data_IF_577449702690
#
_entry.id   IF_577449702690
#
_cell.length_a   1.000
_cell.length_b   1.000
_cell.length_c   1.000
_cell.angle_alpha   90.00
_cell.angle_beta   90.00
_cell.angle_gamma   90.00
#
_symmetry.space_group_name_H-M   'P 1'
#
loop_
_entity.id
_entity.type
_entity.pdbx_description
1 polymer ?
#
# COMPACT_ATOMS: atom_id res chain seq x y z
N UNK A 1 58.25 -27.48 24.02
CA UNK A 1 59.15 -26.26 23.15
C UNK A 1 58.40 -25.77 21.88
N UNK A 2 57.61 -26.91 20.97
CA UNK A 2 56.75 -26.96 20.27
C UNK A 2 55.26 -25.97 20.67
N UNK A 3 54.77 -26.59 21.93
CA UNK A 3 53.13 -26.16 21.57
C UNK A 3 53.02 -24.60 21.84
N UNK A 4 54.14 -23.90 21.99
CA UNK A 4 54.25 -22.21 22.90
C UNK A 4 54.24 -21.35 21.46
N UNK A 5 54.96 -22.30 20.09
CA UNK A 5 54.97 -22.12 18.81
C UNK A 5 53.65 -21.66 18.03
N UNK A 6 53.21 -23.01 18.04
CA UNK A 6 51.86 -23.45 17.50
C UNK A 6 50.26 -22.44 17.96
N UNK A 7 50.62 -22.27 19.56
CA UNK A 7 49.36 -20.79 20.18
C UNK A 7 49.89 -19.68 19.15
N UNK A 8 51.29 -19.10 19.51
CA UNK A 8 51.87 -17.40 18.94
C UNK A 8 51.23 -17.70 17.78
N UNK A 9 51.22 -18.89 17.06
CA UNK A 9 50.39 -18.59 15.09
C UNK A 9 49.18 -18.84 14.92
N UNK A 10 48.81 -19.16 15.97
CA UNK A 10 47.36 -18.82 16.15
C UNK A 10 46.49 -17.74 16.09
N UNK A 11 47.22 -17.27 17.39
CA UNK A 11 47.12 -15.66 18.00
C UNK A 11 47.18 -14.61 16.67
N UNK A 12 48.61 -14.91 16.21
CA UNK A 12 48.48 -14.19 15.08
C UNK A 12 47.92 -14.55 13.80
N UNK A 13 47.48 -15.51 13.24
CA UNK A 13 46.14 -15.78 12.01
C UNK A 13 45.22 -15.04 12.25
N UNK A 14 44.74 -15.44 13.92
CA UNK A 14 43.59 -14.50 14.31
C UNK A 14 43.68 -12.91 14.39
N UNK A 15 44.54 -12.31 13.96
CA UNK A 15 44.71 -10.87 14.63
C UNK A 15 44.45 -10.47 13.08
N UNK A 16 45.19 -10.95 12.02
CA UNK A 16 45.36 -10.70 11.06
C UNK A 16 43.82 -10.90 10.22
N UNK A 17 43.05 -12.19 10.62
CA UNK A 17 42.39 -11.81 10.26
C UNK A 17 41.30 -10.79 10.38
N UNK A 18 41.17 -10.43 12.06
CA UNK A 18 39.90 -9.47 12.49
C UNK A 18 40.60 -8.42 11.49
N UNK A 19 41.98 -8.14 11.55
CA UNK A 19 42.52 -6.55 10.76
C UNK A 19 42.34 -6.10 9.50
N UNK A 20 42.23 -7.96 9.01
CA UNK A 20 41.60 -7.45 7.07
C UNK A 20 39.99 -7.84 6.81
N UNK A 21 39.05 -8.07 8.57
CA UNK A 21 37.71 -8.23 8.06
C UNK A 21 37.21 -6.67 8.90
N UNK A 22 38.67 -5.78 9.67
CA UNK A 22 37.80 -4.95 9.79
C UNK A 22 38.03 -4.01 8.55
N UNK A 23 39.40 -3.79 7.80
CA UNK A 23 39.52 -3.03 5.87
C UNK A 23 38.70 -2.91 5.20
N UNK A 24 38.42 -4.45 5.42
CA UNK A 24 37.23 -4.89 4.22
C UNK A 24 35.75 -4.00 4.91
N UNK A 25 35.59 -4.52 5.90
CA UNK A 25 34.54 -3.78 6.71
C UNK A 25 34.07 -2.16 6.59
N UNK A 26 35.88 -1.48 6.58
CA UNK A 26 35.81 -0.02 6.62
C UNK A 26 35.57 0.75 5.19
N UNK A 27 36.35 -0.38 4.38
CA UNK A 27 36.53 -0.15 2.44
C UNK A 27 35.00 -0.10 2.30
N UNK A 28 34.26 -0.91 2.59
CA UNK A 28 32.63 -0.89 2.12
C UNK A 28 32.25 -0.15 2.91
N UNK A 29 31.94 0.73 4.13
CA UNK A 29 31.19 1.50 4.33
C UNK A 29 31.62 2.56 3.57
N UNK A 30 32.89 3.08 3.63
CA UNK A 30 33.78 4.12 3.04
C UNK A 30 33.14 4.48 1.91
N UNK A 31 32.61 3.27 0.64
CA UNK A 31 32.84 3.62 -0.54
C UNK A 31 31.31 3.48 -0.86
N UNK A 32 30.21 3.31 0.34
CA UNK A 32 28.96 2.74 -0.07
C UNK A 32 27.42 3.68 0.53
N UNK A 33 28.20 4.09 1.49
CA UNK A 33 27.45 5.15 1.90
C UNK A 33 27.26 6.38 1.62
N UNK A 34 28.41 6.89 1.05
CA UNK A 34 28.74 7.99 -0.24
C UNK A 34 28.32 8.14 -1.12
N UNK A 35 27.76 6.95 -1.73
CA UNK A 35 27.35 6.67 -3.06
C UNK A 35 26.18 6.57 -2.80
N UNK A 36 24.90 6.19 -1.74
CA UNK A 36 23.81 6.17 -1.53
C UNK A 36 23.31 7.21 -0.57
N UNK A 37 23.83 8.23 -0.52
CA UNK A 37 23.68 9.46 -0.31
C UNK A 37 23.78 10.67 -1.29
N UNK A 38 24.72 10.06 -2.36
CA UNK A 38 24.86 11.06 -3.37
C UNK A 38 23.62 10.47 -4.31
N UNK A 39 23.18 8.85 -4.41
CA UNK A 39 22.15 9.12 -5.10
C UNK A 39 20.57 9.19 -4.62
N UNK A 40 20.65 9.66 -3.11
CA UNK A 40 19.60 10.31 -2.51
C UNK A 40 19.21 11.19 -2.43
N UNK A 41 20.86 12.52 -2.65
CA UNK A 41 20.71 13.74 -2.93
C UNK A 41 20.29 13.77 -5.03
N UNK A 42 20.96 13.32 -5.30
CA UNK A 42 20.78 13.14 -6.72
C UNK A 42 18.99 12.95 -7.14
N UNK A 43 18.77 11.62 -6.47
CA UNK A 43 17.06 11.44 -6.81
C UNK A 43 15.99 12.82 -6.24
N UNK A 44 16.74 13.45 -5.07
CA UNK A 44 16.02 14.68 -4.33
C UNK A 44 15.93 15.75 -5.10
N UNK A 45 17.11 15.98 -5.99
CA UNK A 45 17.43 17.79 -7.06
C UNK A 45 16.67 17.03 -7.97
N UNK A 46 16.73 16.24 -8.05
CA UNK A 46 15.56 15.96 -9.67
C UNK A 46 14.34 15.55 -9.70
N UNK A 47 13.63 15.85 -8.08
CA UNK A 47 12.03 15.79 -7.90
C UNK A 47 11.71 14.63 -8.31
N UNK A 48 12.52 13.32 -8.97
CA UNK A 48 12.01 11.90 -9.25
C UNK A 48 11.22 11.99 -7.88
N UNK A 49 10.31 11.48 -7.91
CA UNK A 49 9.42 10.62 -7.12
C UNK A 49 10.24 9.46 -6.29
N UNK A 50 10.69 9.35 -5.37
CA UNK A 50 10.91 8.17 -4.97
C UNK A 50 9.82 7.12 -5.36
N UNK A 51 10.14 5.98 -5.72
CA UNK A 51 9.09 5.03 -5.70
C UNK A 51 8.47 4.87 -4.21
N UNK A 52 7.24 5.84 -3.85
CA UNK A 52 6.61 5.15 -2.60
C UNK A 52 6.62 3.75 -2.54
N UNK A 53 7.43 2.71 -1.99
CA UNK A 53 6.84 1.02 -1.74
C UNK A 53 5.78 1.35 -1.02
N UNK A 54 4.70 1.66 -1.30
CA UNK A 54 3.45 2.18 -0.92
C UNK A 54 3.23 0.45 -0.38
N UNK A 55 2.93 -0.11 0.78
CA UNK A 55 2.27 -1.03 1.67
C UNK A 55 1.11 -1.04 0.41
N UNK A 56 1.02 -2.18 -0.48
CA UNK A 56 -0.40 -2.53 -1.22
C UNK A 56 -0.79 -3.03 0.08
N UNK A 57 -1.79 -2.32 0.48
CA UNK A 57 -2.89 -2.95 1.55
C UNK A 57 -4.37 -3.64 0.35
N UNK A 58 -3.83 -4.25 -0.89
CA UNK A 58 -4.88 -5.59 -1.20
C UNK A 58 -5.20 -6.04 0.18
N UNK A 59 -6.44 -5.76 0.36
CA UNK A 59 -7.04 -6.62 1.68
C UNK A 59 -7.86 -7.34 0.73
N UNK A 60 -7.15 -8.68 0.54
CA UNK A 60 -7.80 -9.91 -0.02
C UNK A 60 -8.84 -10.13 1.22
N UNK A 61 -10.25 -10.56 0.77
CA UNK A 61 -10.94 -10.49 1.46
C UNK A 61 -11.71 -11.99 1.45
N UNK A 62 -11.82 -12.74 2.32
CA UNK A 62 -12.67 -14.04 2.29
C UNK A 62 -13.97 -13.98 1.49
N UNK A 63 -14.26 -14.79 0.59
CA UNK A 63 -15.49 -15.26 -0.05
C UNK A 63 -16.42 -14.71 0.01
N UNK A 64 -16.77 -13.74 -1.35
CA UNK A 64 -18.27 -13.47 -1.25
C UNK A 64 -19.21 -14.62 -1.61
N UNK A 65 -19.85 -14.73 -0.72
CA UNK A 65 -21.21 -15.45 -1.05
C UNK A 65 -21.72 -15.34 -2.54
N UNK A 66 -22.54 -16.42 -3.34
CA UNK A 66 -22.68 -16.53 -4.53
C UNK A 66 -24.01 -14.94 -4.89
N UNK A 67 -24.13 -14.43 -3.65
CA UNK A 67 -25.48 -13.94 -3.76
C UNK A 67 -24.67 -12.11 -4.09
N UNK A 68 -23.67 -11.77 -4.39
CA UNK A 68 -23.03 -10.42 -5.01
C UNK A 68 -23.56 -10.81 -6.32
N UNK A 69 -23.27 -11.74 -7.07
CA UNK A 69 -23.30 -12.02 -8.38
C UNK A 69 -24.59 -10.87 -9.44
N UNK A 70 -25.81 -11.24 -8.07
CA UNK A 70 -27.44 -10.89 -9.02
C UNK A 70 -27.75 -8.90 -8.54
N UNK A 71 -26.43 -8.84 -7.78
CA UNK A 71 -26.71 -7.85 -7.01
C UNK A 71 -26.86 -6.27 -8.35
N UNK A 72 -27.83 -5.50 -8.20
CA UNK A 72 -27.59 -4.13 -8.70
C UNK A 72 -26.56 -3.36 -8.20
N UNK A 73 -25.97 -2.07 -8.50
CA UNK A 73 -24.99 -1.39 -7.96
C UNK A 73 -25.84 -0.56 -6.55
N UNK A 74 -27.02 -0.48 -6.41
CA UNK A 74 -27.22 0.04 -5.28
C UNK A 74 -26.89 -0.93 -4.39
N UNK A 75 -27.52 -1.91 -4.44
CA UNK A 75 -27.24 -3.44 -3.87
C UNK A 75 -26.06 -3.36 -3.09
N UNK A 76 -25.05 -3.51 -4.30
CA UNK A 76 -23.27 -3.81 -3.80
C UNK A 76 -23.26 -2.52 -2.83
N UNK A 77 -23.29 -1.16 -3.17
CA UNK A 77 -23.57 -0.41 -2.24
C UNK A 77 -23.40 -0.49 -0.82
N UNK A 78 -24.66 -0.81 -0.62
CA UNK A 78 -25.25 -1.33 0.32
C UNK A 78 -24.71 -2.48 1.42
N UNK A 79 -24.18 -3.40 0.44
CA UNK A 79 -23.48 -4.48 0.73
C UNK A 79 -22.24 -3.89 1.85
N UNK A 80 -21.57 -3.00 0.51
CA UNK A 80 -20.11 -2.46 0.94
C UNK A 80 -19.86 -1.62 1.93
N UNK A 81 -21.52 -1.00 2.69
CA UNK A 81 -21.58 -0.20 3.28
C UNK A 81 -22.08 -0.78 4.80
N UNK A 82 -22.52 -2.07 4.77
CA UNK A 82 -22.67 -3.41 5.88
C UNK A 82 -21.37 -3.93 6.06
N UNK A 83 -20.46 -3.83 5.16
CA UNK A 83 -19.42 -4.83 5.26
C UNK A 83 -18.55 -3.90 5.90
N UNK A 84 -17.95 -2.64 5.88
CA UNK A 84 -17.77 -2.10 6.52
C UNK A 84 -17.72 -1.17 7.91
N UNK A 85 -19.32 -1.26 8.01
CA UNK A 85 -19.83 -1.60 9.73
C UNK A 85 -19.30 -2.54 10.55
N UNK A 86 -19.64 -4.17 10.10
CA UNK A 86 -18.94 -5.46 10.51
C UNK A 86 -17.44 -5.19 10.90
N UNK A 87 -16.68 -4.28 9.30
CA UNK A 87 -15.26 -4.14 10.25
C UNK A 87 -14.91 -3.18 11.62
N UNK A 88 -16.04 -2.46 11.47
CA UNK A 88 -16.10 -1.75 13.02
C UNK A 88 -15.96 0.11 12.59
N UNK A 89 -16.25 0.40 11.09
CA UNK A 89 -16.11 1.64 10.53
C UNK A 89 -17.64 2.13 11.60
N UNK A 90 -17.72 3.16 11.96
CA UNK A 90 -18.67 4.11 12.50
C UNK A 90 -19.19 5.17 11.43
N UNK A 91 -20.62 5.85 11.67
CA UNK A 91 -21.38 6.17 10.80
C UNK A 91 -21.33 6.24 9.05
N UNK A 92 -21.58 5.19 9.31
CA UNK A 92 -21.80 4.25 7.75
C UNK A 92 -22.55 5.04 6.84
N UNK A 93 -22.40 5.96 5.95
CA UNK A 93 -23.76 6.95 5.29
C UNK A 93 -23.70 6.05 3.49
N UNK A 94 -24.58 5.65 2.60
CA UNK A 94 -24.83 5.80 1.34
C UNK A 94 -24.46 6.89 1.02
N UNK A 95 -24.25 7.40 0.01
CA UNK A 95 -24.07 8.67 -0.91
C UNK A 95 -25.78 8.81 -1.50
N UNK A 96 -26.26 10.16 -1.92
CA UNK A 96 -27.06 9.95 -3.01
C UNK A 96 -26.72 9.68 -3.96
N UNK A 97 -27.60 9.31 -5.31
CA UNK A 97 -26.54 8.60 -6.12
C UNK A 97 -26.90 9.85 -7.35
N UNK A 98 -26.81 10.80 -7.29
CA UNK A 98 -26.57 12.44 -8.14
C UNK A 98 -25.88 13.29 -6.92
N UNK A 99 -25.07 13.78 -7.60
CA UNK A 99 -23.97 14.96 -6.53
C UNK A 99 -23.21 14.22 -5.53
N UNK A 100 -23.22 13.15 -5.77
CA UNK A 100 -22.02 12.47 -4.83
C UNK A 100 -20.54 12.66 -4.88
N UNK A 101 -20.12 13.32 -6.32
CA UNK A 101 -18.91 13.94 -6.50
C UNK A 101 -18.35 12.56 -6.34
N UNK A 102 -18.43 10.97 -6.92
CA UNK A 102 -17.35 10.12 -7.26
C UNK A 102 -17.30 9.46 -5.50
N UNK A 103 -18.27 9.56 -4.64
CA UNK A 103 -18.04 8.62 -3.34
C UNK A 103 -19.45 8.03 -3.04
N UNK A 104 -19.70 6.59 -2.93
CA UNK A 104 -21.07 6.39 -3.30
C UNK A 104 -20.83 5.89 -1.53
N UNK A 105 -19.92 5.93 -0.64
CA UNK A 105 -19.67 5.60 1.03
C UNK A 105 -18.81 6.42 1.39
N UNK A 106 -19.26 7.23 2.92
CA UNK A 106 -18.59 7.74 3.69
C UNK A 106 -18.75 7.26 5.17
N UNK A 107 -17.31 7.62 5.26
CA UNK A 107 -17.62 6.60 6.73
C UNK A 107 -16.63 6.73 7.90
N UNK A 108 -16.19 6.34 9.14
CA UNK A 108 -15.22 6.91 9.75
C UNK A 108 -14.23 5.87 10.67
N UNK A 109 -13.52 5.78 10.79
CA UNK A 109 -12.88 4.65 11.25
C UNK A 109 -12.39 4.59 13.01
N UNK A 110 -12.18 3.68 13.72
CA UNK A 110 -11.61 3.50 14.85
C UNK A 110 -10.63 4.87 15.50
N UNK A 111 -10.14 5.30 14.23
CA UNK A 111 -8.96 6.51 14.77
C UNK A 111 -10.21 7.75 14.57
N UNK A 112 -10.85 7.83 13.98
CA UNK A 112 -11.70 8.92 13.96
C UNK A 112 -11.18 9.50 12.31
N UNK A 113 -10.72 8.95 11.75
CA UNK A 113 -10.16 9.40 10.10
C UNK A 113 -11.89 9.49 9.34
N UNK A 114 -12.28 10.03 8.24
CA UNK A 114 -12.96 10.28 7.62
C UNK A 114 -12.47 9.50 6.22
N UNK A 115 -13.48 8.63 5.64
CA UNK A 115 -12.96 7.83 4.73
C UNK A 115 -14.28 7.82 3.67
N UNK A 116 -13.66 8.33 2.53
CA UNK A 116 -14.85 7.95 1.23
C UNK A 116 -14.45 6.95 0.64
N UNK A 117 -15.71 6.42 0.06
CA UNK A 117 -15.30 4.88 -0.88
C UNK A 117 -16.34 4.79 -2.19
N UNK A 118 -15.75 4.50 -2.93
CA UNK A 118 -16.39 4.51 -4.67
C UNK A 118 -16.75 2.86 -4.74
N UNK A 119 -17.86 2.29 -5.15
CA UNK A 119 -18.31 0.56 -5.21
C UNK A 119 -18.10 0.86 -6.61
N UNK A 120 -17.89 -0.15 -7.44
CA UNK A 120 -18.08 -0.97 -8.70
C UNK A 120 -18.01 -2.22 -8.61
N UNK A 121 -19.44 -2.38 -9.35
CA UNK A 121 -19.86 -4.33 -8.99
C UNK A 121 -20.19 -4.15 -10.40
N UNK A 122 -18.80 -4.83 -11.15
CA UNK A 122 -18.58 -4.96 -12.48
C UNK A 122 -18.30 -6.51 -12.75
N UNK A 123 -18.88 -7.01 -13.84
CA UNK A 123 -18.10 -8.43 -14.11
C UNK A 123 -16.76 -8.66 -14.94
N UNK A 124 -16.61 -7.26 -15.13
CA UNK A 124 -14.92 -7.19 -16.16
C UNK A 124 -13.96 -6.49 -15.01
N UNK A 125 -12.79 -5.81 -15.23
CA UNK A 125 -11.71 -5.59 -14.69
C UNK A 125 -12.30 -4.24 -14.81
N UNK A 126 -11.99 -3.62 -13.49
CA UNK A 126 -12.81 -2.10 -13.24
C UNK A 126 -10.82 -0.97 -13.61
N UNK A 127 -11.40 0.06 -14.18
CA UNK A 127 -10.45 0.49 -14.86
C UNK A 127 -9.99 1.89 -13.98
N UNK A 128 -9.38 2.85 -14.51
CA UNK A 128 -8.76 3.96 -13.75
C UNK A 128 -10.02 4.91 -13.24
N UNK A 129 -11.45 5.33 -13.70
CA UNK A 129 -12.20 5.86 -13.58
C UNK A 129 -12.70 5.76 -12.02
N UNK A 130 -12.83 4.39 -11.73
CA UNK A 130 -13.19 4.40 -10.41
C UNK A 130 -11.82 5.08 -9.42
N UNK A 131 -10.60 4.92 -9.50
CA UNK A 131 -9.84 5.71 -8.78
C UNK A 131 -10.33 6.90 -8.98
N UNK A 132 -10.07 7.64 -10.17
CA UNK A 132 -10.27 8.93 -10.37
C UNK A 132 -11.18 9.74 -10.17
N UNK A 133 -12.61 9.21 -9.63
CA UNK A 133 -13.62 9.33 -9.18
C UNK A 133 -13.37 9.47 -7.33
N UNK A 134 -12.95 8.57 -6.50
CA UNK A 134 -12.59 8.71 -5.49
C UNK A 134 -11.67 9.73 -4.91
N UNK A 135 -10.51 9.82 -5.66
CA UNK A 135 -9.72 10.89 -5.92
C UNK A 135 -9.87 12.39 -5.32
N UNK A 136 -11.37 12.30 -6.32
CA UNK A 136 -11.99 13.47 -6.70
C UNK A 136 -12.68 14.08 -5.45
N UNK A 137 -13.31 12.96 -4.79
CA UNK A 137 -13.92 12.86 -3.85
C UNK A 137 -13.72 13.17 -2.45
N UNK A 138 -12.61 12.62 -2.25
CA UNK A 138 -11.23 12.86 -1.48
C UNK A 138 -11.02 14.13 -1.13
N UNK A 139 -10.44 14.48 -1.95
CA UNK A 139 -10.53 16.00 -1.78
C UNK A 139 -11.68 17.25 -1.31
N UNK A 140 -13.10 16.85 -2.09
CA UNK A 140 -14.04 17.53 -2.19
C UNK A 140 -14.78 17.10 -0.65
N UNK A 141 -14.88 15.88 -0.19
CA UNK A 141 -15.23 15.51 1.70
C UNK A 141 -14.40 15.93 2.40
N UNK A 142 -13.15 16.68 1.93
CA UNK A 142 -12.23 16.66 3.15
C UNK A 142 -11.08 15.65 3.31
N UNK A 143 -11.92 14.24 3.55
CA UNK A 143 -11.32 13.27 3.82
C UNK A 143 -9.52 12.62 3.80
N UNK A 144 -9.32 12.01 4.93
CA UNK A 144 -8.22 11.40 5.55
C UNK A 144 -7.76 10.44 4.83
N UNK A 145 -8.68 9.45 4.02
CA UNK A 145 -8.61 8.48 3.16
C UNK A 145 -9.60 8.28 2.42
N UNK A 146 -9.20 7.51 1.43
CA UNK A 146 -9.98 6.69 0.28
C UNK A 146 -10.02 5.46 -0.37
N UNK A 147 -10.87 5.31 -0.77
CA UNK A 147 -10.85 3.38 -1.00
C UNK A 147 -11.78 3.20 -2.27
N UNK A 148 -11.42 2.21 -3.14
CA UNK A 148 -11.91 1.73 -4.20
C UNK A 148 -12.49 -0.07 -3.55
N UNK A 149 -14.28 -0.06 -3.64
CA UNK A 149 -14.70 -1.27 -3.24
C UNK A 149 -14.89 -1.99 -4.62
N UNK A 150 -14.52 -2.98 -4.99
CA UNK A 150 -15.22 -4.10 -6.29
C UNK A 150 -15.12 -5.06 -5.72
N UNK A 151 -16.30 -6.02 -6.62
CA UNK A 151 -16.46 -7.57 -6.51
C UNK A 151 -15.10 -8.18 -7.49
N UNK A 152 -14.93 -6.89 -8.38
CA UNK A 152 -13.60 -8.12 -9.46
C UNK A 152 -12.45 -7.02 -9.28
N UNK A 153 -11.53 -7.70 -9.93
CA UNK A 153 -9.89 -7.11 -9.90
C UNK A 153 -9.92 -5.75 -11.02
N UNK A 154 -9.26 -4.74 -10.60
CA UNK A 154 -8.98 -3.78 -10.82
C UNK A 154 -7.85 -4.37 -12.17
N UNK A 155 -7.59 -3.03 -12.76
CA UNK A 155 -6.26 -2.77 -14.13
C UNK A 155 -5.30 -2.63 -13.45
N UNK A 156 -4.01 -3.02 -13.95
CA UNK A 156 -2.55 -2.67 -13.59
C UNK A 156 -2.72 -1.37 -13.44
N UNK A 157 -2.73 -0.49 -14.67
CA UNK A 157 -3.05 0.50 -14.56
C UNK A 157 -3.89 1.48 -13.32
N UNK A 158 -4.81 0.86 -13.40
CA UNK A 158 -5.56 1.18 -12.04
C UNK A 158 -5.23 1.25 -10.38
N UNK A 159 -4.46 0.10 -10.86
CA UNK A 159 -3.34 -0.22 -9.07
C UNK A 159 -2.33 0.76 -9.17
N UNK A 160 -1.95 1.13 -10.50
CA UNK A 160 -0.16 2.07 -10.31
C UNK A 160 -1.11 3.64 -9.83
N UNK A 161 -2.43 4.23 -10.56
CA UNK A 161 -2.96 5.50 -10.31
C UNK A 161 -3.38 5.45 -8.67
N UNK A 162 -3.76 4.28 -8.32
CA UNK A 162 -4.15 4.12 -6.45
C UNK A 162 -3.42 4.39 -5.54
N UNK A 163 -1.72 3.74 -6.26
CA UNK A 163 -0.56 3.88 -5.62
C UNK A 163 -0.54 5.47 -5.64
N UNK A 164 -0.02 6.08 -6.10
CA UNK A 164 0.06 7.30 -6.64
C UNK A 164 -0.57 8.26 -5.79
N UNK A 165 -2.02 7.65 -5.53
CA UNK A 165 -2.77 8.76 -4.94
C UNK A 165 -3.27 8.17 -3.46
N UNK A 166 -2.59 7.46 -3.10
CA UNK A 166 -2.54 6.90 -2.33
C UNK A 166 -3.99 5.96 -1.51
N UNK A 167 -4.19 5.42 -2.87
CA UNK A 167 -6.18 5.20 -2.42
C UNK A 167 -5.85 3.47 -1.94
N UNK A 168 -6.54 3.07 -0.87
CA UNK A 168 -6.66 1.78 -0.98
C UNK A 168 -7.50 0.79 -1.79
N UNK A 169 -7.33 0.09 -1.80
CA UNK A 169 -8.18 -1.24 -2.99
C UNK A 169 -8.92 -2.32 -2.17
N UNK A 170 -9.99 -2.32 -2.41
CA UNK A 170 -10.78 -3.61 -2.12
C UNK A 170 -11.02 -4.07 -2.88
N UNK A 171 -10.07 -5.55 -3.11
CA UNK A 171 -10.75 -6.69 -4.28
C UNK A 171 -11.08 -7.60 -3.39
N UNK A 172 -12.62 -7.85 -3.83
CA UNK A 172 -13.76 -8.96 -3.26
C UNK A 172 -13.46 -10.37 -4.40
N UNK A 173 -12.35 -10.91 -4.45
CA UNK A 173 -12.25 -11.52 -5.69
C UNK A 173 -13.17 -13.31 -4.91
N UNK A 174 -13.40 -13.29 -5.97
CA UNK A 174 -13.93 -15.01 -5.91
C UNK A 174 -12.64 -15.97 -5.82
N UNK A 175 -12.54 -16.93 -4.93
CA UNK A 175 -11.21 -17.63 -5.13
C UNK A 175 -11.87 -18.63 -5.48
#
# INVERSE_FOLDING_TARGET
MFGWIFKTMKLLCWVCWIVIYSFIFLCFNVFTIPLFLLVWVFCKLLKLKTPKVGRYSIMLYPKWNDSVRGMTGLEFEQYCADYLRKKGFKKVTVTPASGDYGADLIAYDKKGDCWVFQCKHFQNKVGNSAVQEVVAAKAHYHANKAGVMTNSKLTDKAKELALENDIFLYEMING
#
